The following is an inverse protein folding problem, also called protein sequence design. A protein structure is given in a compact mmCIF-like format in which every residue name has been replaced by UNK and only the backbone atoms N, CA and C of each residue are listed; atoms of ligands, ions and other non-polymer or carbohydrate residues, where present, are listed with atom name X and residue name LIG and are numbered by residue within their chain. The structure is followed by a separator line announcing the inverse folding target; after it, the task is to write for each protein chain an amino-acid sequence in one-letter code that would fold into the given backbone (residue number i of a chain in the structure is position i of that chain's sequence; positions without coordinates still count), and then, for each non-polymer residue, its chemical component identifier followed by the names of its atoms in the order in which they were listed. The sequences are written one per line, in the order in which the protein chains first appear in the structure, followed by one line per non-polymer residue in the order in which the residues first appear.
data_IF_113727289662
#
_entry.id   IF_113727289662
#
_cell.length_a   1.000
_cell.length_b   1.000
_cell.length_c   1.000
_cell.angle_alpha   90.00
_cell.angle_beta   90.00
_cell.angle_gamma   90.00
#
_symmetry.space_group_name_H-M   'P 1'
#
loop_
_entity.id
_entity.type
_entity.pdbx_description
1 polymer ?
#
# COMPACT_ATOMS: atom_id res chain seq x y z
N UNK A 1 76.23 -52.37 -31.91
CA UNK A 1 75.01 -52.23 -30.95
C UNK A 1 74.71 -50.93 -30.19
N UNK A 2 75.77 -50.45 -29.33
CA UNK A 2 75.97 -49.06 -28.70
C UNK A 2 75.64 -47.88 -29.37
N UNK A 3 76.69 -48.15 -30.72
CA UNK A 3 76.70 -46.57 -31.85
C UNK A 3 75.27 -46.20 -32.36
N UNK A 4 74.72 -47.68 -32.34
CA UNK A 4 73.75 -46.93 -33.35
C UNK A 4 71.94 -46.78 -32.27
N UNK A 5 72.00 -47.11 -30.97
CA UNK A 5 71.36 -46.74 -29.95
C UNK A 5 71.81 -45.20 -29.22
N UNK A 6 73.18 -44.29 -29.34
CA UNK A 6 73.47 -43.13 -29.13
C UNK A 6 72.94 -42.53 -30.37
N UNK A 7 72.56 -42.82 -31.80
CA UNK A 7 72.50 -42.77 -33.05
C UNK A 7 71.45 -42.31 -33.12
N UNK A 8 70.46 -43.24 -32.56
CA UNK A 8 69.26 -42.84 -32.89
C UNK A 8 68.40 -41.80 -31.00
N UNK A 9 69.06 -42.02 -30.51
CA UNK A 9 68.68 -40.85 -29.41
C UNK A 9 69.19 -39.74 -29.52
N UNK A 10 70.67 -39.40 -30.29
CA UNK A 10 70.88 -37.79 -30.45
C UNK A 10 69.72 -37.33 -31.87
N UNK A 11 69.12 -38.38 -32.07
CA UNK A 11 68.59 -37.84 -33.21
C UNK A 11 67.20 -37.69 -32.74
N UNK A 12 66.29 -38.32 -31.66
CA UNK A 12 65.81 -37.72 -30.93
C UNK A 12 65.38 -36.77 -30.03
N UNK A 13 66.84 -36.85 -29.40
CA UNK A 13 66.89 -35.13 -29.19
C UNK A 13 66.95 -33.82 -29.62
N UNK A 14 67.62 -34.29 -31.09
CA UNK A 14 67.72 -33.27 -32.18
C UNK A 14 66.49 -32.84 -32.88
N UNK A 15 65.27 -33.64 -32.95
CA UNK A 15 63.71 -32.98 -33.20
C UNK A 15 63.25 -32.91 -31.76
N UNK A 16 63.75 -33.26 -30.73
CA UNK A 16 62.84 -32.72 -29.53
C UNK A 16 63.79 -31.20 -29.61
N UNK A 17 64.96 -30.77 -29.56
CA UNK A 17 65.39 -29.66 -29.79
C UNK A 17 64.94 -28.46 -30.54
N UNK A 18 64.37 -28.81 -32.08
CA UNK A 18 63.74 -28.17 -33.09
C UNK A 18 62.39 -28.22 -32.68
N UNK A 19 61.86 -29.17 -32.18
CA UNK A 19 60.54 -28.42 -31.21
C UNK A 19 60.31 -27.58 -30.51
N UNK A 20 61.15 -28.03 -29.33
CA UNK A 20 61.20 -27.49 -28.53
C UNK A 20 61.44 -25.70 -28.23
N UNK A 21 62.60 -25.65 -29.70
CA UNK A 21 62.78 -24.29 -30.27
C UNK A 21 61.85 -23.63 -30.85
N UNK A 22 61.14 -24.17 -31.65
CA UNK A 22 59.56 -23.99 -32.66
C UNK A 22 58.80 -23.63 -31.16
N UNK A 23 58.39 -24.23 -30.46
CA UNK A 23 57.56 -24.15 -29.43
C UNK A 23 57.99 -22.77 -28.55
N UNK A 24 58.44 -22.56 -28.25
CA UNK A 24 59.59 -21.15 -27.56
C UNK A 24 59.35 -20.30 -28.70
N UNK A 25 59.06 -19.97 -29.86
CA UNK A 25 59.43 -19.67 -30.86
C UNK A 25 58.11 -18.79 -31.07
N UNK A 26 56.83 -19.73 -31.22
CA UNK A 26 55.32 -19.78 -30.97
C UNK A 26 54.66 -18.88 -29.75
N UNK A 27 55.55 -19.02 -28.43
CA UNK A 27 55.18 -18.38 -27.02
C UNK A 27 55.65 -17.07 -27.54
N UNK A 28 56.53 -16.93 -27.94
CA UNK A 28 57.12 -15.46 -28.38
C UNK A 28 56.15 -14.48 -29.19
N UNK A 29 55.71 -15.39 -29.93
CA UNK A 29 54.69 -14.82 -31.21
C UNK A 29 55.45 -14.38 -31.90
N UNK A 30 57.13 -14.84 -32.56
CA UNK A 30 58.14 -14.63 -33.49
C UNK A 30 57.77 -15.01 -35.12
N UNK A 31 56.88 -16.25 -34.66
CA UNK A 31 56.65 -17.51 -36.17
C UNK A 31 55.47 -18.43 -35.02
N UNK A 32 53.97 -17.71 -35.99
CA UNK A 32 52.70 -18.34 -36.25
C UNK A 32 53.14 -19.86 -36.36
N UNK A 33 53.11 -20.96 -35.13
CA UNK A 33 53.37 -22.58 -35.77
C UNK A 33 52.23 -23.09 -36.38
N UNK A 34 50.78 -22.48 -35.90
CA UNK A 34 49.70 -23.28 -37.09
C UNK A 34 48.91 -22.70 -38.21
N UNK A 35 49.20 -21.39 -38.54
CA UNK A 35 49.23 -21.36 -40.25
C UNK A 35 50.39 -22.03 -40.80
N UNK A 36 51.52 -21.85 -41.03
CA UNK A 36 52.48 -22.39 -41.46
C UNK A 36 52.49 -24.17 -41.67
N UNK A 37 52.12 -25.01 -40.21
CA UNK A 37 51.79 -26.30 -40.21
C UNK A 37 50.59 -26.43 -41.33
N UNK A 38 49.21 -25.94 -41.29
CA UNK A 38 48.11 -25.74 -41.82
C UNK A 38 48.39 -25.80 -42.76
N UNK A 39 49.09 -24.90 -43.95
CA UNK A 39 49.51 -24.62 -44.92
C UNK A 39 50.64 -25.84 -45.87
N UNK A 40 51.16 -26.21 -45.13
CA UNK A 40 52.18 -27.43 -45.13
C UNK A 40 51.30 -28.55 -45.26
N UNK A 41 49.89 -28.84 -44.39
CA UNK A 41 48.79 -30.06 -44.43
C UNK A 41 48.28 -29.88 -45.45
N UNK A 42 47.78 -28.43 -46.40
CA UNK A 42 47.05 -28.44 -47.21
C UNK A 42 47.66 -28.89 -48.38
N UNK A 43 48.97 -28.77 -48.18
CA UNK A 43 49.98 -29.21 -49.86
C UNK A 43 50.09 -30.81 -49.59
N UNK A 44 49.76 -31.67 -48.52
CA UNK A 44 49.57 -32.92 -48.64
C UNK A 44 48.12 -33.33 -49.69
N UNK A 45 47.94 -34.40 -50.29
CA UNK A 45 46.97 -34.60 -51.36
C UNK A 45 45.53 -35.27 -50.21
N UNK A 46 44.77 -34.87 -50.14
CA UNK A 46 43.95 -35.78 -49.26
C UNK A 46 43.81 -34.88 -47.65
N UNK A 47 44.45 -34.07 -47.50
CA UNK A 47 44.26 -33.13 -46.17
C UNK A 47 43.81 -31.78 -46.45
N UNK A 48 43.68 -30.99 -47.24
CA UNK A 48 43.06 -30.71 -47.31
C UNK A 48 41.55 -29.69 -47.04
N UNK A 49 41.14 -30.83 -46.50
CA UNK A 49 39.66 -30.65 -45.82
C UNK A 49 39.68 -30.34 -44.95
N UNK A 50 40.97 -31.09 -43.84
CA UNK A 50 41.15 -30.57 -42.66
C UNK A 50 41.88 -29.41 -42.57
N UNK A 51 42.54 -28.80 -43.17
CA UNK A 51 42.80 -27.47 -43.41
C UNK A 51 41.63 -26.64 -43.48
N UNK A 52 40.99 -26.43 -43.97
CA UNK A 52 39.58 -25.59 -44.96
C UNK A 52 38.69 -25.81 -43.32
N UNK A 53 38.51 -27.33 -42.58
CA UNK A 53 37.63 -27.04 -41.41
C UNK A 53 38.22 -26.50 -40.15
N UNK A 54 39.53 -26.46 -40.10
CA UNK A 54 40.50 -25.64 -39.25
C UNK A 54 40.05 -24.16 -39.06
N UNK A 55 40.17 -23.66 -40.64
CA UNK A 55 39.86 -21.97 -40.72
C UNK A 55 38.54 -22.30 -40.47
N UNK A 56 37.50 -22.93 -40.94
CA UNK A 56 36.10 -22.28 -40.76
C UNK A 56 35.51 -22.64 -39.79
N UNK A 57 36.11 -23.29 -38.92
CA UNK A 57 36.21 -23.65 -37.09
C UNK A 57 36.47 -22.42 -36.78
N UNK A 58 38.05 -21.69 -36.90
CA UNK A 58 38.20 -20.56 -36.32
C UNK A 58 37.18 -19.11 -36.64
N UNK A 59 37.17 -19.04 -37.74
CA UNK A 59 36.25 -18.01 -38.52
C UNK A 59 34.67 -17.81 -37.43
N UNK A 60 34.06 -19.34 -37.32
CA UNK A 60 33.13 -19.67 -36.88
C UNK A 60 33.04 -19.53 -35.09
N UNK A 61 34.42 -19.52 -34.44
CA UNK A 61 35.05 -19.55 -32.68
C UNK A 61 34.31 -17.63 -32.70
N UNK A 62 34.76 -17.61 -33.57
CA UNK A 62 34.44 -15.94 -33.23
C UNK A 62 33.45 -14.74 -33.44
N UNK A 63 32.47 -15.87 -34.47
CA UNK A 63 31.01 -15.83 -34.57
C UNK A 63 30.27 -16.11 -33.08
N UNK A 64 30.96 -17.24 -32.64
CA UNK A 64 30.22 -17.79 -31.85
C UNK A 64 30.54 -17.02 -29.90
N UNK A 65 31.70 -16.71 -30.03
CA UNK A 65 31.91 -15.85 -28.76
C UNK A 65 31.33 -14.52 -29.19
N UNK A 66 30.95 -13.73 -30.11
CA UNK A 66 30.48 -12.44 -30.20
C UNK A 66 28.86 -13.22 -30.24
N UNK A 67 28.22 -13.91 -30.51
CA UNK A 67 27.21 -14.47 -30.22
C UNK A 67 26.89 -14.74 -28.47
N UNK A 68 27.78 -15.83 -27.94
CA UNK A 68 27.49 -15.70 -26.32
C UNK A 68 27.80 -14.24 -25.49
N UNK A 69 28.60 -13.60 -25.95
CA UNK A 69 28.82 -11.95 -25.29
C UNK A 69 27.96 -11.20 -25.34
N UNK A 70 27.20 -11.23 -26.65
CA UNK A 70 25.80 -10.50 -26.85
C UNK A 70 24.54 -11.16 -26.32
N UNK A 71 24.52 -12.43 -25.53
CA UNK A 71 23.36 -13.08 -25.02
C UNK A 71 23.70 -12.85 -23.32
N UNK A 72 25.04 -13.10 -23.36
CA UNK A 72 25.03 -12.41 -21.61
C UNK A 72 24.84 -10.87 -21.45
N UNK A 73 25.01 -10.05 -22.25
CA UNK A 73 25.16 -9.00 -22.16
C UNK A 73 22.85 -8.34 -22.09
N UNK A 74 22.16 -9.51 -23.15
CA UNK A 74 20.97 -9.20 -22.45
C UNK A 74 20.27 -10.23 -21.67
N UNK A 75 20.85 -11.03 -21.20
CA UNK A 75 21.18 -11.87 -19.87
C UNK A 75 20.81 -11.01 -18.58
N UNK A 76 22.42 -10.11 -18.30
CA UNK A 76 22.12 -8.84 -17.55
C UNK A 76 21.27 -8.01 -17.42
N UNK A 77 20.72 -7.22 -18.84
CA UNK A 77 19.96 -6.00 -18.96
C UNK A 77 18.13 -7.20 -18.68
N UNK A 78 17.91 -8.19 -18.86
CA UNK A 78 16.84 -9.04 -18.22
C UNK A 78 16.60 -9.12 -17.06
N UNK A 79 17.85 -9.31 -16.11
CA UNK A 79 18.08 -9.58 -14.50
C UNK A 79 17.75 -8.50 -14.05
N UNK A 80 18.43 -7.01 -14.76
CA UNK A 80 18.43 -5.69 -13.91
C UNK A 80 16.90 -5.32 -13.88
N UNK A 81 16.05 -5.84 -15.39
CA UNK A 81 14.42 -5.11 -15.65
C UNK A 81 14.10 -6.10 -14.46
N UNK A 82 14.21 -7.34 -14.13
CA UNK A 82 13.39 -8.36 -13.70
C UNK A 82 13.60 -7.60 -11.85
N UNK A 83 14.54 -7.37 -11.92
CA UNK A 83 15.16 -6.57 -10.42
C UNK A 83 14.00 -5.53 -10.04
N UNK A 84 13.90 -4.35 -11.20
CA UNK A 84 13.25 -3.13 -11.39
C UNK A 84 11.58 -3.49 -10.73
N UNK A 85 11.55 -4.49 -12.03
CA UNK A 85 10.14 -4.51 -12.00
C UNK A 85 9.68 -5.74 -10.18
N UNK A 86 10.68 -6.44 -9.60
CA UNK A 86 10.10 -7.06 -8.57
C UNK A 86 10.03 -5.44 -7.31
N UNK A 87 10.83 -4.51 -7.69
CA UNK A 87 10.80 -3.21 -6.65
C UNK A 87 9.76 -2.80 -6.95
N UNK A 88 9.55 -2.54 -8.32
CA UNK A 88 7.89 -2.14 -8.42
C UNK A 88 7.07 -2.47 -7.74
N UNK A 89 6.64 -3.89 -7.71
CA UNK A 89 5.40 -4.70 -7.26
C UNK A 89 5.93 -4.64 -5.95
N UNK A 90 6.63 -4.55 -5.59
CA UNK A 90 6.94 -4.56 -3.40
C UNK A 90 6.46 -3.24 -3.44
N UNK A 91 6.66 -2.01 -4.15
CA UNK A 91 5.80 -0.89 -3.95
C UNK A 91 4.86 -0.36 -4.07
N UNK A 92 4.45 -1.44 -5.05
CA UNK A 92 2.60 -1.39 -5.45
C UNK A 92 2.04 -1.96 -4.44
N UNK A 93 2.30 -3.24 -3.81
CA UNK A 93 1.84 -3.31 -2.49
C UNK A 93 1.66 -2.95 -1.35
N UNK A 94 2.90 -2.52 -1.16
CA UNK A 94 3.22 -1.61 0.43
C UNK A 94 1.59 -0.23 -0.22
N UNK A 95 1.72 0.57 -1.29
CA UNK A 95 0.56 1.49 -1.31
C UNK A 95 -0.48 0.92 -0.73
N UNK A 96 -0.70 0.06 -2.05
CA UNK A 96 -2.37 -1.18 -1.57
C UNK A 96 -2.32 -1.14 0.07
N UNK A 97 -1.88 -1.93 1.08
CA UNK A 97 -1.80 -2.13 2.43
C UNK A 97 -1.97 -0.67 2.90
N UNK A 98 -1.55 0.26 2.42
CA UNK A 98 -1.21 1.96 3.08
C UNK A 98 -3.02 2.53 3.08
N UNK A 99 -3.40 2.15 1.85
CA UNK A 99 -4.57 2.07 1.16
C UNK A 99 -5.91 1.25 2.11
N UNK A 100 -5.54 0.48 1.76
CA UNK A 100 -6.55 -0.44 2.78
C UNK A 100 -6.48 -0.10 4.35
N UNK A 101 -5.22 0.56 5.06
CA UNK A 101 -5.15 1.06 6.19
C UNK A 101 -6.10 2.18 6.40
N UNK A 102 -6.17 3.09 5.46
CA UNK A 102 -6.45 4.36 5.35
C UNK A 102 -7.93 3.93 5.16
N UNK A 103 -9.04 3.27 4.68
CA UNK A 103 -9.96 2.73 4.47
C UNK A 103 -10.32 2.17 5.03
N UNK A 104 -9.72 1.62 6.23
CA UNK A 104 -10.26 0.85 7.59
C UNK A 104 -10.30 1.91 8.75
N UNK A 105 -9.59 2.73 8.80
CA UNK A 105 -9.50 4.15 9.48
C UNK A 105 -10.56 4.85 9.31
N UNK A 106 -10.95 5.04 7.91
CA UNK A 106 -12.20 5.93 7.33
C UNK A 106 -13.43 5.47 8.30
N UNK A 107 -13.75 4.04 7.87
CA UNK A 107 -15.10 3.12 8.22
C UNK A 107 -14.90 3.23 9.44
N UNK A 108 -13.86 3.20 9.98
CA UNK A 108 -14.16 2.87 11.90
C UNK A 108 -14.19 4.51 12.78
N UNK A 109 -13.74 5.80 11.83
CA UNK A 109 -13.82 6.95 11.99
C UNK A 109 -16.01 7.21 11.32
N UNK A 110 -16.58 6.69 10.50
CA UNK A 110 -17.53 6.70 10.11
C UNK A 110 -18.35 6.09 10.78
N UNK A 111 -18.26 4.90 11.46
CA UNK A 111 -19.18 4.46 12.40
C UNK A 111 -18.58 4.83 13.61
N UNK A 112 -17.72 5.73 14.26
CA UNK A 112 -17.71 6.62 15.65
C UNK A 112 -19.00 7.68 15.49
N UNK A 113 -18.93 8.37 14.19
CA UNK A 113 -19.83 9.59 13.89
C UNK A 113 -20.71 9.11 13.74
N UNK A 114 -21.47 8.17 13.26
CA UNK A 114 -22.51 6.85 13.05
C UNK A 114 -23.50 6.69 14.98
N UNK A 115 -22.51 6.53 15.17
CA UNK A 115 -23.08 5.99 16.72
C UNK A 115 -23.41 7.90 17.49
N UNK A 116 -21.90 8.57 17.25
CA UNK A 116 -22.67 9.88 17.95
C UNK A 116 -23.82 10.33 17.08
N UNK A 117 -23.82 10.23 15.88
CA UNK A 117 -25.48 10.66 15.29
C UNK A 117 -26.90 10.38 16.16
N UNK A 118 -26.66 8.79 15.94
CA UNK A 118 -27.64 8.17 16.93
C UNK A 118 -27.75 8.23 18.32
N UNK A 119 -26.78 8.59 19.08
CA UNK A 119 -27.10 8.57 20.40
C UNK A 119 -28.06 10.51 20.61
N UNK A 120 -27.14 11.03 20.03
CA UNK A 120 -27.45 12.61 19.45
C UNK A 120 -29.12 12.60 19.60
N UNK A 121 -29.46 12.05 18.23
CA UNK A 121 -30.85 11.81 17.75
C UNK A 121 -32.16 11.31 18.79
N UNK A 122 -31.27 9.59 19.54
CA UNK A 122 -31.69 9.63 20.81
C UNK A 122 -32.29 9.86 21.69
N UNK A 123 -31.55 11.09 21.90
CA UNK A 123 -31.42 12.10 23.21
C UNK A 123 -32.26 13.03 23.36
N UNK A 124 -32.54 13.81 21.98
CA UNK A 124 -33.36 15.04 20.94
C UNK A 124 -34.39 14.30 21.17
N UNK A 125 -35.22 13.46 20.65
CA UNK A 125 -36.31 12.82 20.47
C UNK A 125 -37.31 13.07 21.41
N UNK A 126 -37.70 12.67 22.83
CA UNK A 126 -38.18 12.51 23.67
C UNK A 126 -38.22 14.34 24.52
N UNK A 127 -36.92 15.34 23.97
CA UNK A 127 -37.12 16.88 24.38
C UNK A 127 -38.28 17.41 23.35
N UNK A 128 -38.13 17.38 22.32
CA UNK A 128 -38.91 18.20 21.24
C UNK A 128 -40.44 17.81 21.07
N UNK A 129 -40.68 16.72 21.50
CA UNK A 129 -42.36 16.17 22.00
C UNK A 129 -42.85 16.65 23.13
N UNK A 130 -41.48 16.88 24.04
CA UNK A 130 -42.04 17.62 25.58
C UNK A 130 -42.43 18.51 25.35
N UNK A 131 -41.45 20.45 24.84
CA UNK A 131 -41.72 21.31 24.48
C UNK A 131 -43.30 21.71 23.80
N UNK A 132 -43.48 21.07 22.57
CA UNK A 132 -44.52 21.42 21.89
C UNK A 132 -45.48 21.13 22.44
N UNK A 133 -45.71 19.82 23.44
CA UNK A 133 -46.49 19.86 24.62
C UNK A 133 -46.83 20.94 25.24
N UNK A 134 -45.74 21.20 25.93
CA UNK A 134 -45.85 22.04 26.71
C UNK A 134 -46.29 23.52 26.22
N UNK A 135 -45.74 23.56 25.56
CA UNK A 135 -45.89 25.23 24.43
C UNK A 135 -47.96 25.06 24.30
N UNK A 136 -48.21 24.08 23.56
CA UNK A 136 -49.22 24.13 23.38
C UNK A 136 -51.15 24.02 24.97
N UNK A 137 -50.55 23.14 25.85
CA UNK A 137 -50.86 23.02 26.88
C UNK A 137 -50.69 24.99 27.73
N UNK A 138 -49.72 25.35 27.58
CA UNK A 138 -49.72 26.96 27.82
C UNK A 138 -50.79 27.95 26.91
N UNK A 139 -50.89 27.05 25.86
CA UNK A 139 -51.77 28.34 25.09
C UNK A 139 -53.42 28.02 25.13
N UNK A 140 -53.55 26.47 26.12
CA UNK A 140 -55.07 26.35 26.01
C UNK A 140 -55.36 26.96 27.60
N UNK A 141 -54.40 26.97 28.48
CA UNK A 141 -54.30 27.61 29.77
C UNK A 141 -54.31 29.49 29.50
N UNK A 142 -53.87 30.10 28.77
CA UNK A 142 -54.60 31.51 28.46
C UNK A 142 -55.37 31.57 27.72
N UNK A 143 -56.08 30.86 27.21
CA UNK A 143 -57.41 31.54 26.08
C UNK A 143 -58.24 30.73 27.21
N UNK A 144 -58.35 30.04 28.55
CA UNK A 144 -58.99 29.74 29.73
C UNK A 144 -59.27 30.61 30.78
N UNK A 145 -60.41 30.86 31.26
CA UNK A 145 -60.42 31.52 32.48
C UNK A 145 -59.74 31.22 33.41
N UNK A 146 -59.32 32.34 34.51
CA UNK A 146 -58.09 32.00 35.57
C UNK A 146 -58.49 31.05 36.40
N UNK A 147 -59.36 31.06 36.94
CA UNK A 147 -60.21 29.90 38.01
C UNK A 147 -60.10 28.42 37.19
N UNK A 148 -60.66 28.15 35.98
CA UNK A 148 -60.38 27.07 35.31
C UNK A 148 -59.34 26.57 35.42
N UNK A 149 -58.56 27.67 34.46
CA UNK A 149 -56.74 27.48 34.56
C UNK A 149 -56.11 27.22 35.73
N UNK A 150 -56.23 27.30 37.08
CA UNK A 150 -55.72 26.76 38.10
C UNK A 150 -56.49 25.19 38.82
N UNK A 151 -57.29 24.93 38.12
CA UNK A 151 -58.30 23.65 38.65
C UNK A 151 -57.70 22.76 37.61
N UNK A 152 -57.05 23.08 36.24
CA UNK A 152 -56.79 21.85 35.20
C UNK A 152 -55.03 22.37 35.36
N UNK A 153 -54.27 23.17 36.13
CA UNK A 153 -53.01 23.11 36.56
C UNK A 153 -52.50 22.29 37.64
N UNK A 154 -53.65 21.77 38.82
CA UNK A 154 -53.96 21.20 40.06
C UNK A 154 -53.86 19.54 39.68
N UNK A 155 -54.33 19.19 38.37
CA UNK A 155 -54.61 17.89 37.80
C UNK A 155 -53.01 17.43 36.80
N UNK A 156 -52.43 18.20 36.60
CA UNK A 156 -50.92 18.43 35.77
C UNK A 156 -50.27 17.90 36.91
N UNK A 157 -48.84 17.20 36.41
CA UNK A 157 -47.80 16.45 37.22
C UNK A 157 -47.12 18.04 37.45
N UNK A 158 -46.58 18.06 38.49
CA UNK A 158 -46.04 19.81 38.78
C UNK A 158 -45.16 19.98 37.93
N UNK A 159 -44.10 19.06 37.65
CA UNK A 159 -42.75 19.81 36.92
C UNK A 159 -43.43 20.22 35.51
N UNK A 160 -44.52 19.64 35.00
CA UNK A 160 -45.20 20.17 33.63
C UNK A 160 -45.77 21.64 34.01
N UNK A 161 -46.27 21.41 35.27
CA UNK A 161 -47.06 22.96 35.15
C UNK A 161 -46.36 23.74 35.40
N UNK A 162 -44.92 23.97 36.06
CA UNK A 162 -43.88 25.06 36.26
C UNK A 162 -43.36 24.95 34.83
N UNK A 163 -43.13 24.49 34.02
CA UNK A 163 -42.26 24.52 32.70
C UNK A 163 -44.08 25.08 31.34
N UNK A 164 -45.05 24.94 31.82
CA UNK A 164 -46.33 25.27 31.66
C UNK A 164 -46.14 27.20 31.97
N UNK A 165 -45.94 27.36 32.91
CA UNK A 165 -46.17 28.33 33.80
C UNK A 165 -45.13 29.42 33.08
N UNK A 166 -43.77 28.89 33.22
CA UNK A 166 -42.94 29.56 32.43
C UNK A 166 -42.73 30.22 31.08
N UNK A 167 -43.79 29.28 30.50
CA UNK A 167 -44.24 29.93 28.94
C UNK A 167 -45.17 31.02 29.13
N UNK A 168 -45.85 31.16 30.17
CA UNK A 168 -46.91 32.05 30.24
C UNK A 168 -46.59 33.25 30.75
N UNK A 169 -47.62 34.50 30.15
CA UNK A 169 -47.16 35.98 30.34
C UNK A 169 -47.11 35.87 32.31
N UNK A 170 -46.14 36.38 32.65
CA UNK A 170 -46.34 36.87 34.20
C UNK A 170 -47.25 37.23 34.69
N UNK A 171 -48.01 38.20 34.63
CA UNK A 171 -49.16 38.60 34.69
C UNK A 171 -50.17 37.49 34.73
N UNK A 172 -50.45 36.56 33.83
CA UNK A 172 -51.54 35.83 33.59
C UNK A 172 -50.80 34.52 34.56
N UNK A 173 -50.22 34.02 34.96
CA UNK A 173 -49.14 32.95 35.55
C UNK A 173 -49.73 33.46 37.26
N UNK A 174 -49.50 34.58 37.36
CA UNK A 174 -50.21 35.28 38.77
C UNK A 174 -51.50 34.98 39.29
N UNK A 175 -51.98 35.68 38.10
CA UNK A 175 -53.38 35.48 38.02
C UNK A 175 -54.32 34.06 38.23
N UNK A 176 -53.59 32.93 37.74
CA UNK A 176 -53.63 31.88 37.81
C UNK A 176 -53.33 31.09 39.13
N UNK A 177 -52.30 31.03 39.72
CA UNK A 177 -51.66 31.30 40.60
C UNK A 177 -52.33 31.35 42.22
N UNK A 178 -53.34 32.56 42.43
CA UNK A 178 -54.44 33.16 43.19
C UNK A 178 -55.53 32.38 43.02
N UNK A 179 -55.62 31.40 42.25
CA UNK A 179 -56.68 30.85 41.86
C UNK A 179 -56.77 29.45 42.69
N UNK A 180 -55.40 28.96 42.91
CA UNK A 180 -55.45 27.88 43.81
C UNK A 180 -54.87 27.60 45.02
N UNK A 181 -55.07 26.58 45.81
CA UNK A 181 -54.67 26.59 47.08
C UNK A 181 -53.26 27.42 47.70
N UNK A 182 -53.05 28.32 48.85
CA UNK A 182 -51.89 29.17 49.03
C UNK A 182 -50.54 27.77 49.20
N UNK A 183 -50.66 26.95 49.76
CA UNK A 183 -49.96 26.09 49.49
C UNK A 183 -49.31 25.09 48.78
N UNK A 184 -50.04 25.41 47.45
CA UNK A 184 -49.69 25.00 46.26
C UNK A 184 -49.32 26.34 45.50
N UNK A 185 -49.68 27.14 45.41
CA UNK A 185 -49.26 28.56 44.76
C UNK A 185 -47.63 28.82 45.03
N UNK A 186 -47.46 28.90 46.38
CA UNK A 186 -46.09 28.88 46.74
C UNK A 186 -44.95 27.95 46.40
N UNK A 187 -45.66 26.68 46.49
CA UNK A 187 -44.46 25.76 45.79
C UNK A 187 -44.04 26.19 44.28
N UNK A 188 -45.34 26.28 43.34
CA UNK A 188 -45.20 27.01 42.34
C UNK A 188 -43.97 28.44 42.26
N UNK A 189 -44.41 29.21 42.69
CA UNK A 189 -43.51 30.33 42.91
C UNK A 189 -42.27 29.99 43.66
N UNK A 190 -41.66 29.59 44.31
CA UNK A 190 -40.36 28.89 44.56
C UNK A 190 -39.63 28.09 43.53
N UNK A 191 -40.43 27.43 42.59
CA UNK A 191 -39.60 26.87 41.58
C UNK A 191 -39.70 27.62 40.32
N UNK A 192 -40.52 28.26 40.38
CA UNK A 192 -40.09 29.61 39.04
C UNK A 192 -39.61 30.62 39.37
N UNK A 193 -39.55 31.26 40.83
CA UNK A 193 -37.85 32.33 41.14
C UNK A 193 -36.86 31.82 41.01
N UNK A 194 -36.64 30.26 41.46
CA UNK A 194 -35.27 29.65 41.53
C UNK A 194 -34.68 29.64 40.58
N UNK A 195 -35.16 29.96 38.90
CA UNK A 195 -34.55 29.73 37.61
C UNK A 195 -34.20 31.37 37.13
#
# INVERSE_FOLDING_TARGET
MLRYIAGILTAFLFFGSVFGLLYILDQYNYIELKPAVLYTLSTIPGWEEVAEAYKLGLDNMDVLQAREAALAARAEELAAEAKKLEEEKQALVEQVVALEEKEEYLMVQERKLAEQQSTTVTSQLPNENARERYATAARLLEAMKPEAAGENLLKMPFEMGVAVLSLLDSRKAGRILETIPPEQSSKYMAKLSGH
#
